data_IF_050952401981
#
_entry.id   IF_050952401981
#
_cell.length_a   1.000
_cell.length_b   1.000
_cell.length_c   1.000
_cell.angle_alpha   90.00
_cell.angle_beta   90.00
_cell.angle_gamma   90.00
#
_symmetry.space_group_name_H-M   'P 1'
#
loop_
_entity.id
_entity.type
_entity.pdbx_description
1 polymer ?
#
# COMPACT_ATOMS: atom_id res chain seq x y z
N UNK A 1 -9.21 16.55 35.58
CA UNK A 1 -8.60 15.36 34.57
C UNK A 1 -8.74 13.94 34.57
N UNK A 2 -9.86 13.36 35.41
CA UNK A 2 -10.04 12.03 34.81
C UNK A 2 -11.58 11.71 34.12
N UNK A 3 -12.28 12.96 33.97
CA UNK A 3 -13.11 12.97 32.51
C UNK A 3 -12.12 12.96 31.38
N UNK A 4 -11.08 13.67 31.26
CA UNK A 4 -10.07 14.04 29.93
C UNK A 4 -9.42 12.44 29.69
N UNK A 5 -9.57 11.74 30.66
CA UNK A 5 -8.73 10.17 30.48
C UNK A 5 -9.93 9.28 29.78
N UNK A 6 -11.06 9.94 30.81
CA UNK A 6 -12.12 9.04 30.11
C UNK A 6 -12.47 8.99 28.31
N UNK A 7 -12.80 10.78 28.09
CA UNK A 7 -12.40 10.76 26.77
C UNK A 7 -11.96 10.53 25.73
N UNK A 8 -10.36 10.00 26.10
CA UNK A 8 -9.17 9.44 25.21
C UNK A 8 -9.89 7.86 25.36
N UNK A 9 -10.84 7.34 25.97
CA UNK A 9 -11.14 5.75 25.58
C UNK A 9 -12.44 5.67 24.77
N UNK A 10 -13.16 6.91 24.56
CA UNK A 10 -14.19 6.49 23.52
C UNK A 10 -13.53 6.74 22.12
N UNK A 11 -11.99 7.63 22.04
CA UNK A 11 -11.58 7.36 20.32
C UNK A 11 -10.63 6.24 20.75
N UNK A 12 -11.26 4.68 20.46
CA UNK A 12 -10.56 3.51 19.89
C UNK A 12 -10.52 3.82 18.47
N UNK A 13 -9.14 3.96 17.92
CA UNK A 13 -8.95 3.83 16.52
C UNK A 13 -10.22 3.04 15.90
N UNK A 14 -10.54 3.45 14.98
CA UNK A 14 -11.58 2.92 14.16
C UNK A 14 -11.38 1.84 13.41
N UNK A 15 -11.36 0.70 13.29
CA UNK A 15 -10.17 -0.52 11.97
C UNK A 15 -11.32 -0.10 11.34
N UNK A 16 -11.63 0.48 10.77
CA UNK A 16 -12.80 0.19 9.54
C UNK A 16 -11.97 0.04 7.97
N UNK A 17 -12.09 -1.16 7.62
CA UNK A 17 -11.74 -1.66 5.82
C UNK A 17 -11.99 -0.48 5.41
N UNK A 18 -10.86 -0.80 4.31
CA UNK A 18 -10.22 0.43 3.11
C UNK A 18 -10.77 -0.21 2.16
N UNK A 19 -11.58 0.70 1.07
CA UNK A 19 -11.84 -0.11 0.18
C UNK A 19 -11.98 1.64 -1.12
N UNK A 20 -11.78 1.09 -2.05
CA UNK A 20 -11.63 1.79 -3.50
C UNK A 20 -11.64 1.00 -4.54
N UNK A 21 -11.90 1.89 -5.55
CA UNK A 21 -11.72 0.98 -6.99
C UNK A 21 -11.90 2.15 -7.77
N UNK A 22 -10.90 2.53 -8.82
CA UNK A 22 -10.49 3.25 -9.75
C UNK A 22 -10.13 2.31 -11.09
N UNK A 23 -11.03 2.84 -12.32
CA UNK A 23 -11.30 2.01 -13.51
C UNK A 23 -10.53 2.68 -14.26
N UNK A 24 -10.26 4.03 -13.61
CA UNK A 24 -9.74 5.44 -14.58
C UNK A 24 -9.15 6.56 -13.65
N UNK A 25 -8.00 6.96 -14.23
CA UNK A 25 -7.57 8.00 -13.08
C UNK A 25 -8.14 9.64 -13.93
N UNK A 26 -9.40 10.13 -13.28
CA UNK A 26 -9.47 11.27 -14.05
C UNK A 26 -8.97 12.57 -13.44
N UNK A 27 -8.55 13.81 -14.52
CA UNK A 27 -8.22 15.30 -13.92
C UNK A 27 -8.47 15.40 -12.61
N UNK A 28 -7.98 15.87 -11.84
CA UNK A 28 -8.73 16.96 -10.53
C UNK A 28 -8.70 15.80 -9.35
N UNK A 29 -8.33 14.67 -9.94
CA UNK A 29 -8.18 13.33 -8.61
C UNK A 29 -7.88 13.91 -7.09
N UNK A 30 -8.32 14.04 -6.12
CA UNK A 30 -7.97 14.35 -4.76
C UNK A 30 -7.72 13.49 -3.64
N UNK A 31 -8.02 12.20 -4.32
CA UNK A 31 -7.80 10.97 -2.98
C UNK A 31 -6.71 10.78 -3.39
N UNK A 32 -5.68 10.54 -4.46
CA UNK A 32 -4.72 10.30 -4.22
C UNK A 32 -3.26 11.70 -3.94
N UNK A 33 -2.23 11.14 -2.83
CA UNK A 33 -1.06 12.04 -3.20
C UNK A 33 -0.13 11.64 -4.06
N UNK A 34 0.44 12.78 -4.82
CA UNK A 34 1.65 12.19 -5.92
C UNK A 34 2.98 13.45 -4.87
N UNK A 35 3.65 12.69 -5.38
CA UNK A 35 5.27 12.49 -5.07
C UNK A 35 5.99 12.46 -5.95
N UNK A 36 7.24 13.36 -5.99
CA UNK A 36 8.26 13.41 -6.83
C UNK A 36 7.44 13.51 -8.58
N UNK A 37 7.84 12.90 -9.96
CA UNK A 37 7.49 13.48 -10.98
C UNK A 37 5.87 12.71 -11.30
N UNK A 38 5.10 12.04 -9.92
CA UNK A 38 4.10 11.21 -10.46
C UNK A 38 3.03 12.55 -10.77
N UNK A 39 2.34 11.74 -11.87
CA UNK A 39 1.11 12.62 -11.88
C UNK A 39 -0.35 12.16 -13.14
N UNK A 40 -0.92 12.97 -12.99
CA UNK A 40 -2.30 12.04 -14.42
C UNK A 40 -2.30 12.79 -15.81
N UNK A 41 -1.46 11.71 -16.42
CA UNK A 41 -1.79 11.87 -17.61
C UNK A 41 -3.18 11.17 -18.00
N UNK A 42 -3.96 12.27 -18.72
CA UNK A 42 -5.10 11.64 -19.50
C UNK A 42 -5.96 10.72 -18.45
N UNK A 43 -6.35 9.53 -18.82
CA UNK A 43 -6.88 8.59 -17.85
C UNK A 43 -5.85 8.00 -16.75
N UNK A 44 -4.76 7.98 -16.85
CA UNK A 44 -3.49 7.30 -16.54
C UNK A 44 -3.09 7.48 -15.63
N UNK A 45 -2.76 6.73 -14.23
CA UNK A 45 -1.70 7.46 -13.08
C UNK A 45 -0.15 7.22 -13.89
N UNK A 46 0.61 8.07 -13.73
CA UNK A 46 1.67 8.11 -14.53
C UNK A 46 3.11 8.23 -13.67
N UNK A 47 3.91 7.44 -13.04
CA UNK A 47 4.58 7.69 -12.51
C UNK A 47 5.86 7.91 -12.46
N UNK A 48 6.56 7.74 -13.87
CA UNK A 48 7.58 8.56 -14.73
C UNK A 48 7.41 8.78 -16.07
N UNK A 49 8.18 9.89 -16.55
CA UNK A 49 8.37 10.11 -17.57
C UNK A 49 9.45 9.49 -18.44
N UNK A 50 9.87 9.73 -19.42
CA UNK A 50 10.90 9.36 -20.68
C UNK A 50 12.16 9.84 -20.32
N UNK A 51 13.14 9.50 -19.97
CA UNK A 51 14.55 10.20 -19.97
C UNK A 51 14.97 10.67 -21.60
N UNK A 52 14.23 10.28 -22.29
CA UNK A 52 14.84 11.44 -23.00
C UNK A 52 14.17 12.48 -23.14
N UNK A 53 13.42 13.53 -22.45
CA UNK A 53 12.83 14.59 -22.47
C UNK A 53 13.33 15.23 -21.62
N UNK A 54 14.38 15.26 -20.65
CA UNK A 54 14.89 16.03 -19.73
C UNK A 54 16.11 14.92 -18.98
N UNK A 55 17.50 15.25 -19.35
CA UNK A 55 18.80 14.63 -18.85
C UNK A 55 19.08 15.28 -17.67
N UNK A 56 18.67 16.02 -16.61
CA UNK A 56 18.97 16.25 -15.22
C UNK A 56 17.95 16.41 -14.15
N UNK A 57 17.05 15.94 -14.28
CA UNK A 57 16.33 16.39 -12.66
C UNK A 57 15.29 15.13 -12.84
N UNK A 58 15.63 14.09 -11.64
CA UNK A 58 14.72 13.22 -11.24
C UNK A 58 13.45 12.39 -11.77
N UNK A 59 13.96 10.72 -12.35
CA UNK A 59 13.03 9.86 -12.50
C UNK A 59 12.42 9.19 -11.61
N UNK A 60 11.82 9.60 -10.69
CA UNK A 60 11.27 9.07 -9.65
C UNK A 60 9.88 9.63 -9.09
N UNK A 61 9.06 8.98 -9.26
CA UNK A 61 7.51 9.19 -8.63
C UNK A 61 6.93 8.05 -8.17
N UNK A 62 5.89 8.49 -6.94
CA UNK A 62 5.34 7.89 -6.23
C UNK A 62 3.88 8.23 -5.69
N UNK A 63 2.99 7.21 -5.79
CA UNK A 63 1.14 7.70 -5.60
C UNK A 63 0.85 6.70 -4.36
N UNK A 64 0.25 7.54 -3.67
CA UNK A 64 -0.52 6.70 -2.42
C UNK A 64 -1.55 7.38 -2.32
N UNK A 65 -2.61 6.54 -1.97
CA UNK A 65 -4.16 6.39 -1.74
C UNK A 65 -4.26 7.23 -0.27
N UNK A 66 -5.66 8.85 -0.35
CA UNK A 66 -5.22 9.53 0.54
C UNK A 66 -5.70 8.93 1.70
N UNK A 67 -6.16 8.37 2.34
CA UNK A 67 -6.57 7.44 3.31
C UNK A 67 -5.51 6.43 3.76
N UNK A 68 -4.81 6.84 5.07
CA UNK A 68 -4.45 5.44 5.44
C UNK A 68 -5.42 4.62 5.93
N UNK A 69 -5.18 2.96 6.75
CA UNK A 69 -5.54 2.21 7.32
C UNK A 69 -4.91 1.71 8.35
N UNK A 70 -5.94 1.32 9.38
CA UNK A 70 -5.18 0.66 10.13
C UNK A 70 -4.89 -1.22 10.08
N UNK A 71 -3.92 -1.62 9.94
CA UNK A 71 -3.00 -2.72 9.38
C UNK A 71 -3.50 -3.61 10.60
N UNK A 72 -3.12 -3.44 11.79
CA UNK A 72 -3.20 -3.99 13.06
C UNK A 72 -4.34 -3.78 14.33
N UNK A 73 -5.04 -4.21 15.05
CA UNK A 73 -5.56 -3.64 16.37
C UNK A 73 -4.48 -4.81 17.56
N UNK A 74 -3.79 -3.42 17.88
CA UNK A 74 -2.99 -4.38 19.14
C UNK A 74 -3.90 -4.81 20.27
N UNK A 75 -5.12 -4.47 20.62
CA UNK A 75 -5.67 -4.69 21.72
C UNK A 75 -6.39 -6.42 21.50
N UNK A 76 -6.96 -6.85 20.23
CA UNK A 76 -7.11 -7.77 20.03
C UNK A 76 -5.89 -8.86 19.16
N UNK A 77 -4.84 -8.31 18.75
CA UNK A 77 -3.86 -9.51 18.22
C UNK A 77 -4.59 -9.49 16.58
N UNK A 78 -5.99 -9.04 16.46
CA UNK A 78 -6.36 -8.83 14.59
C UNK A 78 -5.59 -8.12 13.47
N UNK A 79 -4.77 -9.05 12.75
CA UNK A 79 -4.13 -8.55 11.01
C UNK A 79 -5.46 -8.12 10.09
N UNK A 80 -5.22 -7.42 9.48
CA UNK A 80 -6.27 -7.22 8.08
C UNK A 80 -5.59 -7.93 7.04
N UNK A 81 -7.03 -8.66 6.07
CA UNK A 81 -6.67 -9.41 5.22
C UNK A 81 -6.94 -8.27 3.80
N UNK A 82 -6.11 -8.41 2.88
CA UNK A 82 -6.07 -7.27 2.12
C UNK A 82 -6.11 -8.22 0.45
N UNK A 83 -6.89 -7.21 -0.47
CA UNK A 83 -6.93 -7.64 -1.86
C UNK A 83 -6.59 -6.32 -2.93
N UNK A 84 -5.62 -6.60 -3.61
CA UNK A 84 -5.64 -5.59 -4.52
C UNK A 84 -5.06 -6.06 -5.30
N UNK A 85 -5.93 -5.29 -6.73
CA UNK A 85 -5.84 -5.30 -8.24
C UNK A 85 -5.61 -4.33 -9.17
N UNK A 86 -4.48 -4.27 -9.84
CA UNK A 86 -4.29 -3.30 -10.93
C UNK A 86 -4.11 -3.45 -12.13
N UNK A 87 -3.86 -2.74 -13.34
CA UNK A 87 -3.71 -2.89 -14.47
C UNK A 87 -2.62 -2.21 -15.06
N UNK A 88 -1.22 -1.96 -15.33
CA UNK A 88 -0.71 -1.39 -15.37
C UNK A 88 0.27 -1.81 -17.17
N UNK A 89 1.14 -0.65 -17.56
CA UNK A 89 2.15 -0.43 -18.69
C UNK A 89 3.10 -0.12 -17.98
N UNK A 90 3.95 -0.85 -18.76
CA UNK A 90 5.61 -0.10 -18.38
C UNK A 90 6.03 0.18 -20.50
N UNK A 91 6.16 1.07 -20.94
CA UNK A 91 6.64 1.53 -21.91
C UNK A 91 8.10 1.59 -22.20
N UNK A 92 8.99 0.87 -23.41
CA UNK A 92 10.42 2.12 -23.48
C UNK A 92 10.40 2.26 -24.73
N UNK A 93 9.34 2.28 -25.40
CA UNK A 93 9.20 3.20 -26.68
C UNK A 93 10.11 2.54 -27.74
N UNK A 94 10.00 1.20 -27.77
CA UNK A 94 10.52 0.38 -28.57
C UNK A 94 11.93 0.16 -28.18
N UNK A 95 12.96 0.89 -27.22
CA UNK A 95 13.97 0.28 -26.97
C UNK A 95 14.40 -0.57 -26.43
N UNK A 96 15.67 -1.23 -26.42
CA UNK A 96 15.94 -2.37 -25.98
C UNK A 96 16.84 -1.77 -24.43
N UNK A 97 17.32 -0.59 -24.25
CA UNK A 97 17.88 -0.63 -23.16
C UNK A 97 16.61 0.17 -22.27
N UNK A 98 16.15 -0.39 -21.17
CA UNK A 98 15.45 0.58 -20.06
C UNK A 98 15.42 -0.18 -18.67
N UNK A 99 15.13 0.44 -17.98
CA UNK A 99 15.31 0.51 -16.46
C UNK A 99 14.33 1.37 -15.60
N UNK A 100 13.93 1.28 -14.43
CA UNK A 100 14.91 0.23 -13.42
C UNK A 100 13.41 -0.69 -13.10
N UNK A 101 11.69 -0.05 -12.71
CA UNK A 101 10.58 -0.96 -12.92
C UNK A 101 9.68 0.21 -11.95
N UNK A 102 8.85 -0.58 -11.60
CA UNK A 102 7.61 -0.49 -10.27
C UNK A 102 7.56 -0.97 -9.52
N UNK A 103 6.90 -0.57 -8.22
CA UNK A 103 6.25 -1.46 -6.67
C UNK A 103 4.88 -1.18 -6.54
N UNK A 104 4.17 -1.83 -6.17
CA UNK A 104 3.37 -1.67 -5.16
C UNK A 104 3.18 -1.95 -3.81
N UNK A 105 3.67 -0.83 -2.93
CA UNK A 105 3.61 -0.99 -1.96
C UNK A 105 2.96 -0.82 -0.10
N UNK A 106 3.39 -1.39 1.14
CA UNK A 106 2.41 -1.06 2.28
C UNK A 106 3.74 -0.56 2.76
N UNK A 107 3.96 1.04 3.69
CA UNK A 107 4.79 1.55 4.40
C UNK A 107 3.90 2.41 5.22
N UNK A 108 4.63 2.46 6.59
CA UNK A 108 3.60 3.30 7.56
C UNK A 108 3.28 5.04 7.29
N UNK A 109 1.91 5.12 7.95
CA UNK A 109 1.86 6.47 7.46
C UNK A 109 2.44 7.58 8.04
N UNK A 110 2.77 8.57 6.81
CA UNK A 110 3.61 9.57 7.18
C UNK A 110 5.09 9.40 6.64
N UNK A 111 5.44 7.79 5.71
CA UNK A 111 6.21 7.18 4.86
C UNK A 111 5.87 8.27 3.41
N UNK A 112 6.96 8.90 3.56
CA UNK A 112 7.19 9.98 1.71
C UNK A 112 8.60 9.43 0.90
N UNK A 113 8.23 9.96 -0.23
CA UNK A 113 9.04 9.84 -1.07
C UNK A 113 10.55 10.62 -0.93
N UNK A 114 11.71 10.01 -0.48
CA UNK A 114 12.62 10.71 -0.16
C UNK A 114 13.74 10.57 -1.98
N UNK A 115 13.34 12.01 -2.37
CA UNK A 115 13.92 11.96 -4.22
C UNK A 115 15.19 12.14 -4.50
N UNK A 116 16.17 12.80 -3.58
CA UNK A 116 17.25 12.39 -3.42
C UNK A 116 18.18 10.78 -3.33
N UNK A 117 17.51 9.64 -2.61
CA UNK A 117 18.32 8.34 -2.40
C UNK A 117 16.60 6.90 -3.17
N UNK A 118 15.42 7.70 -3.86
CA UNK A 118 15.03 6.88 -3.71
C UNK A 118 15.04 5.90 -5.51
N UNK A 119 16.10 6.60 -5.93
CA UNK A 119 15.93 6.32 -7.64
C UNK A 119 16.30 5.26 -7.69
N UNK A 120 17.12 5.15 -9.40
CA UNK A 120 17.16 3.95 -10.19
C UNK A 120 16.99 2.68 -9.34
N UNK A 121 17.81 1.65 -8.95
CA UNK A 121 16.93 0.42 -8.68
C UNK A 121 16.77 0.39 -7.26
N UNK A 122 16.28 1.24 -6.40
CA UNK A 122 15.45 1.55 -5.79
C UNK A 122 14.09 1.66 -5.64
N UNK A 123 13.40 1.87 -6.76
CA UNK A 123 12.19 1.72 -7.57
C UNK A 123 11.13 3.06 -6.61
N UNK A 124 11.73 3.99 -5.95
CA UNK A 124 11.45 5.13 -5.37
C UNK A 124 10.56 4.74 -3.99
N UNK A 125 11.49 3.44 -3.45
CA UNK A 125 11.25 2.82 -1.85
C UNK A 125 12.26 3.95 -0.99
N UNK A 126 11.95 4.29 0.29
CA UNK A 126 12.41 4.88 0.75
C UNK A 126 13.72 4.86 1.41
N UNK A 127 15.17 3.89 0.58
CA UNK A 127 16.15 3.33 1.15
C UNK A 127 17.31 4.56 0.90
N UNK A 128 18.27 4.67 1.97
CA UNK A 128 19.31 5.31 2.00
C UNK A 128 20.73 4.16 1.59
N UNK A 129 20.99 4.36 0.54
CA UNK A 129 22.84 3.63 0.57
C UNK A 129 23.65 4.22 1.09
N UNK A 130 24.32 4.31 2.08
CA UNK A 130 25.51 4.73 3.07
C UNK A 130 26.68 4.39 1.95
N UNK A 131 27.58 4.71 1.74
CA UNK A 131 28.57 3.96 1.08
C UNK A 131 29.31 3.08 1.71
N UNK A 132 28.54 2.93 2.43
CA UNK A 132 29.20 1.76 3.78
C UNK A 132 28.03 0.53 3.53
N UNK A 133 28.29 -1.07 3.26
CA UNK A 133 27.50 -1.52 3.14
C UNK A 133 26.13 -2.31 3.27
N UNK A 134 25.46 -1.36 4.15
CA UNK A 134 24.51 -1.75 5.33
C UNK A 134 23.30 -0.75 4.48
N UNK A 135 22.60 -1.08 3.84
CA UNK A 135 20.79 -0.03 3.15
C UNK A 135 20.06 0.49 4.51
N UNK A 136 20.26 1.39 4.59
CA UNK A 136 19.62 2.62 6.25
C UNK A 136 17.99 2.22 5.61
N UNK A 137 17.27 1.50 5.85
CA UNK A 137 15.60 2.36 5.46
C UNK A 137 15.00 3.53 6.44
N UNK A 138 14.67 3.94 5.70
CA UNK A 138 13.44 5.31 6.18
C UNK A 138 12.81 5.01 6.59
N UNK A 139 11.31 4.32 6.20
CA UNK A 139 10.79 3.73 6.90
C UNK A 139 10.35 1.84 5.85
N UNK A 140 10.13 1.57 6.96
CA UNK A 140 9.94 -0.43 6.78
C UNK A 140 8.58 -0.09 5.73
N UNK A 141 8.72 -1.09 4.88
CA UNK A 141 8.19 -1.46 3.79
C UNK A 141 7.59 -3.08 3.49
N UNK A 142 6.83 -3.29 2.98
CA UNK A 142 6.67 -4.66 1.96
C UNK A 142 6.02 -4.52 0.53
N UNK A 143 7.04 -4.96 -0.26
CA UNK A 143 6.44 -4.32 -1.64
C UNK A 143 6.27 -5.64 -2.38
N UNK A 144 5.92 -5.42 -3.89
CA UNK A 144 5.70 -6.36 -4.94
C UNK A 144 6.11 -5.20 -5.94
N UNK A 145 7.71 -6.11 -6.32
CA UNK A 145 8.35 -5.15 -7.71
C UNK A 145 7.85 -5.83 -8.94
N UNK A 146 8.36 -5.07 -9.92
CA UNK A 146 8.21 -5.55 -11.07
C UNK A 146 9.24 -5.19 -11.91
N UNK A 147 9.99 -5.62 -11.80
CA UNK A 147 11.92 -5.48 -12.09
C UNK A 147 12.02 -5.65 -13.33
N UNK A 148 12.41 -4.75 -13.99
CA UNK A 148 12.95 -4.72 -15.59
C UNK A 148 14.36 -4.10 -15.85
N UNK A 149 15.09 -3.82 -14.90
CA UNK A 149 16.56 -3.96 -14.63
C UNK A 149 17.43 -4.65 -13.89
N UNK A 150 18.47 -5.29 -14.23
CA UNK A 150 19.32 -6.27 -12.84
C UNK A 150 20.03 -5.21 -12.46
N UNK A 151 19.99 -5.26 -11.08
CA UNK A 151 21.08 -4.57 -10.13
C UNK A 151 21.80 -5.63 -9.63
N UNK A 152 23.09 -5.97 -9.73
CA UNK A 152 23.81 -6.86 -9.44
C UNK A 152 24.38 -6.24 -8.28
N UNK A 153 24.35 -5.70 -7.01
CA UNK A 153 25.03 -4.69 -6.46
C UNK A 153 23.81 -5.76 -5.20
N UNK A 154 25.12 -6.25 -4.02
CA UNK A 154 24.65 -7.12 -2.87
C UNK A 154 23.37 -6.98 -2.17
N UNK A 155 23.14 -5.47 -2.00
CA UNK A 155 21.72 -5.66 -1.12
C UNK A 155 20.40 -5.19 -2.22
N UNK A 156 20.47 -5.60 -3.84
CA UNK A 156 19.78 -5.87 -4.38
C UNK A 156 19.53 -7.32 -4.81
N UNK A 157 20.48 -7.53 -5.59
CA UNK A 157 21.45 -8.43 -6.09
C UNK A 157 20.12 -9.19 -6.77
N UNK A 158 19.42 -8.79 -7.92
CA UNK A 158 18.76 -9.20 -8.78
C UNK A 158 18.92 -10.77 -9.70
N UNK A 159 17.88 -11.22 -10.06
CA UNK A 159 18.07 -12.25 -10.59
C UNK A 159 18.42 -11.55 -12.75
N UNK A 160 19.33 -12.44 -13.11
CA UNK A 160 19.66 -12.16 -14.76
C UNK A 160 18.25 -11.81 -15.61
N UNK A 161 16.84 -11.74 -15.29
CA UNK A 161 16.28 -11.37 -16.27
C UNK A 161 15.08 -10.19 -15.25
N UNK A 162 14.30 -10.05 -16.18
CA UNK A 162 13.51 -9.35 -15.77
C UNK A 162 12.24 -9.58 -14.70
N UNK A 163 11.90 -9.59 -13.94
CA UNK A 163 11.43 -10.83 -12.63
C UNK A 163 9.85 -9.61 -11.86
N UNK A 164 9.47 -10.51 -11.37
CA UNK A 164 8.44 -9.92 -10.12
C UNK A 164 8.67 -10.68 -9.17
N UNK A 165 8.95 -9.61 -8.02
CA UNK A 165 9.77 -10.10 -6.74
C UNK A 165 9.12 -9.76 -5.45
N UNK A 166 9.00 -9.92 -3.98
CA UNK A 166 8.33 -9.76 -3.00
C UNK A 166 9.62 -9.68 -2.09
N UNK A 167 9.31 -8.06 -1.71
CA UNK A 167 9.98 -6.95 -1.23
C UNK A 167 9.88 -7.35 0.61
N UNK A 168 10.99 -7.81 1.84
CA UNK A 168 10.39 -7.15 2.69
C UNK A 168 11.47 -6.70 3.70
N UNK A 169 11.35 -5.28 4.06
CA UNK A 169 12.00 -3.72 4.47
C UNK A 169 13.88 -4.45 3.39
N UNK A 170 13.30 -4.36 2.42
CA UNK A 170 15.01 -4.82 1.74
C UNK A 170 14.59 -4.74 0.30
N UNK A 171 15.80 -4.03 -0.76
CA UNK A 171 15.21 -4.30 -1.92
C UNK A 171 16.16 -6.01 -2.30
N UNK A 172 16.64 -6.54 -1.66
CA UNK A 172 16.76 -8.04 -1.96
C UNK A 172 15.47 -8.38 -1.99
N UNK A 173 14.78 -8.86 -2.86
CA UNK A 173 13.53 -10.10 -2.81
C UNK A 173 13.80 -10.97 -2.06
N UNK A 174 12.83 -11.26 -1.36
CA UNK A 174 12.54 -12.66 -0.78
C UNK A 174 12.27 -13.96 -1.34
N UNK A 175 11.72 -13.71 -2.87
CA UNK A 175 11.07 -14.48 -3.65
C UNK A 175 11.37 -14.30 -5.03
N UNK A 176 11.87 -14.52 -6.32
CA UNK A 176 10.90 -13.67 -7.18
C UNK A 176 10.80 -14.86 -8.24
N UNK A 177 10.47 -14.32 -9.59
CA UNK A 177 9.79 -15.11 -10.26
C UNK A 177 9.92 -14.60 -12.00
N UNK A 178 10.61 -14.73 -12.80
CA UNK A 178 10.63 -14.12 -14.61
C UNK A 178 9.57 -14.35 -14.81
N UNK A 179 9.78 -12.81 -15.29
CA UNK A 179 8.60 -12.21 -15.94
C UNK A 179 8.70 -11.20 -17.03
N UNK A 180 7.98 -11.49 -18.35
CA UNK A 180 8.36 -10.76 -19.60
C UNK A 180 7.13 -10.06 -19.38
N UNK A 181 6.79 -8.66 -19.40
CA UNK A 181 5.84 -7.88 -19.19
C UNK A 181 5.78 -6.89 -20.61
N UNK A 182 6.38 -7.46 -21.87
CA UNK A 182 6.53 -6.32 -23.27
C UNK A 182 6.74 -5.53 -23.59
N UNK A 183 8.08 -5.00 -22.42
CA UNK A 183 8.18 -3.42 -21.86
C UNK A 183 8.45 -2.81 -23.17
N UNK A 184 9.10 -3.50 -24.64
CA UNK A 184 9.05 -2.56 -25.80
C UNK A 184 7.99 -1.95 -26.67
N UNK A 185 7.13 -2.75 -26.16
CA UNK A 185 5.91 -2.40 -27.00
C UNK A 185 4.66 -2.04 -25.97
N UNK A 186 4.86 -1.90 -24.83
CA UNK A 186 3.56 -1.12 -23.77
C UNK A 186 2.80 -1.79 -23.90
N UNK A 187 2.58 -3.28 -23.53
CA UNK A 187 1.73 -4.32 -23.43
C UNK A 187 0.97 -3.75 -21.91
N UNK A 188 -0.30 -4.21 -22.06
CA UNK A 188 -1.14 -4.10 -20.74
C UNK A 188 -0.78 -5.10 -20.09
N UNK A 189 -0.30 -5.09 -18.69
CA UNK A 189 0.03 -5.81 -17.75
C UNK A 189 -1.30 -5.92 -16.32
N UNK A 190 -1.75 -6.61 -15.97
CA UNK A 190 -2.65 -6.95 -14.26
C UNK A 190 -1.89 -7.80 -13.31
N UNK A 191 -2.07 -7.66 -12.53
CA UNK A 191 -1.61 -7.88 -11.22
C UNK A 191 -2.42 -8.07 -10.03
N UNK A 192 -3.08 -9.04 -9.39
CA UNK A 192 -3.71 -8.93 -7.83
C UNK A 192 -2.53 -9.57 -7.05
N UNK A 193 -2.32 -9.16 -6.15
CA UNK A 193 -1.72 -9.60 -4.76
C UNK A 193 -2.99 -9.88 -3.40
N UNK A 194 -2.84 -10.48 -3.06
CA UNK A 194 -3.96 -10.71 -1.77
C UNK A 194 -3.03 -11.84 -0.72
N UNK A 195 -3.22 -10.42 0.53
CA UNK A 195 -2.52 -11.23 2.03
C UNK A 195 -3.54 -11.83 2.68
N UNK A 196 -3.26 -12.63 2.98
CA UNK A 196 -4.01 -14.23 4.04
C UNK A 196 -3.79 -13.92 5.40
N UNK A 197 -3.89 -12.86 6.37
CA UNK A 197 -3.17 -12.91 7.77
C UNK A 197 -3.48 -14.54 8.63
N UNK A 198 -4.44 -15.24 8.37
CA UNK A 198 -4.40 -16.49 8.89
C UNK A 198 -3.56 -17.46 8.55
N UNK A 199 -3.07 -17.36 7.25
CA UNK A 199 -1.44 -18.05 6.80
C UNK A 199 -0.26 -17.56 6.96
N UNK A 200 -0.30 -15.89 7.29
CA UNK A 200 0.57 -15.24 6.92
C UNK A 200 1.21 -14.86 5.41
N UNK A 201 0.42 -15.48 4.40
CA UNK A 201 0.51 -15.23 3.29
C UNK A 201 0.25 -14.17 1.96
N UNK A 202 1.38 -13.51 2.04
CA UNK A 202 1.67 -12.68 0.77
C UNK A 202 1.52 -12.98 -0.63
N UNK A 203 0.41 -13.63 -1.81
CA UNK A 203 0.33 -14.01 -2.72
C UNK A 203 0.34 -12.63 -4.17
N UNK A 204 0.83 -13.35 -4.93
CA UNK A 204 0.84 -12.63 -6.15
C UNK A 204 0.41 -13.22 -7.60
N UNK A 205 -0.74 -12.82 -8.09
CA UNK A 205 -0.93 -13.71 -9.78
C UNK A 205 -0.80 -12.56 -10.46
N UNK A 206 -0.09 -12.55 -11.66
CA UNK A 206 0.48 -11.45 -12.55
C UNK A 206 0.53 -12.14 -14.20
N UNK A 207 -0.09 -11.44 -14.82
CA UNK A 207 0.27 -11.37 -16.34
C UNK A 207 1.77 -11.63 -17.10
N UNK A 208 2.10 -12.59 -17.93
CA UNK A 208 3.33 -12.52 -18.48
C UNK A 208 3.08 -12.84 -19.89
N UNK A 209 3.86 -12.65 -20.97
CA UNK A 209 3.83 -13.04 -21.89
C UNK A 209 5.16 -13.88 -22.38
N UNK A 210 4.26 -15.20 -22.99
CA UNK A 210 5.03 -16.24 -23.99
C UNK A 210 4.84 -16.55 -25.31
N UNK A 211 5.72 -16.26 -26.48
CA UNK A 211 5.28 -16.37 -27.42
C UNK A 211 4.49 -15.03 -27.99
N UNK A 212 4.22 -13.66 -27.35
CA UNK A 212 3.50 -13.16 -27.88
C UNK A 212 2.03 -13.70 -27.27
N UNK A 213 1.37 -14.35 -26.64
CA UNK A 213 0.48 -14.76 -25.90
C UNK A 213 0.40 -14.49 -24.21
N UNK A 214 -0.40 -13.83 -23.71
CA UNK A 214 -0.49 -13.55 -21.94
C UNK A 214 -0.37 -14.97 -21.64
N UNK A 215 0.16 -15.13 -20.46
CA UNK A 215 -0.08 -16.64 -19.70
C UNK A 215 -0.19 -15.99 -17.80
N UNK A 216 -0.55 -16.47 -16.69
CA UNK A 216 -0.71 -16.50 -15.75
C UNK A 216 0.27 -16.68 -15.17
N UNK A 217 1.41 -15.94 -14.02
CA UNK A 217 2.72 -15.93 -13.20
C UNK A 217 1.62 -15.59 -12.06
N UNK A 218 2.57 -16.65 -11.16
CA UNK A 218 2.37 -16.35 -9.72
C UNK A 218 3.52 -16.70 -8.85
N UNK A 219 3.26 -15.95 -7.58
CA UNK A 219 4.45 -15.51 -6.67
C UNK A 219 3.74 -15.30 -5.50
N UNK A 220 4.16 -16.50 -4.28
CA UNK A 220 3.91 -16.16 -2.93
C UNK A 220 5.24 -16.28 -1.72
N UNK A 221 4.87 -15.42 -0.52
CA UNK A 221 6.30 -15.47 0.58
C UNK A 221 4.79 -15.68 1.70
N UNK A 222 5.62 -16.19 2.88
CA UNK A 222 4.92 -15.84 4.08
C UNK A 222 5.87 -15.02 4.86
N UNK A 223 5.11 -13.82 4.77
CA UNK A 223 5.28 -12.89 5.90
C UNK A 223 4.32 -12.26 6.50
N UNK A 224 5.07 -12.17 8.00
CA UNK A 224 4.11 -11.62 9.00
C UNK A 224 4.59 -10.42 8.70
N UNK A 225 2.96 -9.84 8.18
CA UNK A 225 3.11 -7.87 8.27
C UNK A 225 3.32 -7.46 9.60
N UNK A 226 2.99 -7.79 10.49
CA UNK A 226 2.77 -7.31 11.95
C UNK A 226 4.48 -7.29 12.04
N UNK A 227 5.75 -7.89 11.84
CA UNK A 227 6.76 -7.87 12.75
C UNK A 227 7.74 -6.69 11.62
N UNK A 228 6.51 -6.52 10.58
CA UNK A 228 7.16 -5.51 10.15
C UNK A 228 6.73 -3.86 9.95
N UNK A 229 5.39 -4.10 10.09
CA UNK A 229 4.55 -2.90 9.73
C UNK A 229 3.49 -2.92 10.83
N UNK A 230 3.87 -1.30 11.67
CA UNK A 230 2.46 -1.61 12.79
C UNK A 230 1.96 -0.05 12.56
N UNK A 231 0.48 -0.22 13.05
CA UNK A 231 -0.34 0.79 13.28
C UNK A 231 -1.12 1.01 11.85
N UNK A 232 -1.02 2.35 11.54
CA UNK A 232 -1.56 3.13 10.63
C UNK A 232 -0.80 3.07 9.49
N UNK A 233 -0.88 2.13 7.94
CA UNK A 233 -0.51 2.25 6.66
C UNK A 233 -0.83 2.47 5.72
N UNK A 234 -0.03 3.10 4.71
CA UNK A 234 -0.44 3.47 3.84
C UNK A 234 -0.37 2.93 2.43
N UNK A 235 -0.48 2.84 1.49
CA UNK A 235 -0.26 1.92 0.06
C UNK A 235 -0.75 2.87 -1.04
N UNK A 236 0.57 2.17 -1.83
CA UNK A 236 0.59 3.05 -3.26
C UNK A 236 1.43 2.10 -4.54
N UNK A 237 1.57 2.83 -4.86
CA UNK A 237 3.17 2.86 -6.14
C UNK A 237 4.34 3.70 -5.98
N UNK A 238 5.50 2.89 -6.50
CA UNK A 238 6.75 3.64 -6.61
C UNK A 238 7.05 3.34 -8.10
N UNK A 239 7.66 4.31 -8.64
CA UNK A 239 8.67 3.89 -9.95
C UNK A 239 9.81 4.73 -10.24
N UNK A 240 10.76 3.85 -10.73
CA UNK A 240 11.85 4.76 -11.02
C UNK A 240 12.19 4.25 -12.69
N UNK A 241 12.83 5.13 -13.54
CA UNK A 241 13.52 4.60 -14.71
C UNK A 241 14.75 5.13 -15.40
N UNK A 242 15.51 5.49 -13.98
CA UNK A 242 17.10 4.88 -13.96
C UNK A 242 17.17 6.13 -14.76
N UNK A 243 18.52 5.53 -15.63
CA UNK A 243 19.33 6.28 -16.84
C UNK A 243 18.39 5.06 -18.26
N UNK A 244 17.85 4.41 -18.45
CA UNK A 244 16.99 3.69 -19.18
C UNK A 244 15.76 4.49 -19.82
N UNK A 245 15.11 4.11 -20.53
CA UNK A 245 13.94 4.39 -21.13
C UNK A 245 12.68 3.34 -20.72
N UNK A 246 11.55 4.15 -19.43
CA UNK A 246 10.56 3.27 -19.31
C UNK A 246 9.66 4.49 -18.78
N UNK A 247 8.44 4.61 -18.96
CA UNK A 247 7.23 5.21 -18.49
C UNK A 247 6.41 4.41 -18.27
N UNK A 248 6.09 4.40 -16.83
CA UNK A 248 5.26 3.43 -15.98
C UNK A 248 4.15 4.73 -15.89
N UNK A 249 3.09 3.55 -15.93
CA UNK A 249 1.96 4.02 -15.73
C UNK A 249 0.56 2.69 -15.26
N UNK A 250 -0.27 3.81 -14.13
CA UNK A 250 -0.85 2.73 -13.29
C UNK A 250 -2.64 3.31 -14.54
N UNK A 251 -3.52 2.07 -15.37
CA UNK A 251 -4.33 1.69 -16.08
C UNK A 251 -5.71 1.95 -14.97
N UNK A 252 -5.75 1.18 -13.87
CA UNK A 252 -6.99 1.03 -13.10
C UNK A 252 -6.27 0.10 -11.82
N UNK A 253 -6.67 0.60 -10.93
CA UNK A 253 -6.57 0.44 -9.74
C UNK A 253 -7.69 -0.40 -8.18
N UNK A 254 -7.73 -1.12 -7.42
CA UNK A 254 -8.77 -1.27 -6.76
C UNK A 254 -8.09 -1.89 -5.71
N UNK A 255 -8.59 -1.62 -4.03
CA UNK A 255 -8.26 -1.90 -2.60
C UNK A 255 -9.42 -2.78 -1.90
N UNK A 256 -9.28 -3.66 -1.68
CA UNK A 256 -10.03 -4.29 -0.48
C UNK A 256 -9.43 -4.75 0.54
N UNK A 257 -9.87 -4.25 1.92
CA UNK A 257 -9.35 -4.71 3.02
C UNK A 257 -10.51 -5.41 4.15
N UNK A 258 -10.20 -5.96 4.65
CA UNK A 258 -11.04 -6.67 5.94
C UNK A 258 -11.73 -5.58 6.96
N UNK A 259 -12.35 -5.39 8.00
CA UNK A 259 -12.99 -4.64 9.00
C UNK A 259 -12.20 -5.30 9.99
N UNK A 260 -11.16 -4.68 10.52
CA UNK A 260 -10.45 -5.44 12.32
C UNK A 260 -11.91 -5.20 13.20
N UNK A 261 -13.29 -4.54 12.80
CA UNK A 261 -14.60 -4.84 14.08
C UNK A 261 -15.05 -6.21 13.66
N UNK A 262 -15.12 -6.81 14.67
CA UNK A 262 -15.93 -7.69 14.52
C UNK A 262 -17.43 -7.19 15.10
N UNK A 263 -18.39 -7.94 13.96
CA UNK A 263 -19.97 -7.30 13.84
C UNK A 263 -20.43 -7.75 14.91
N UNK A 264 -20.05 -9.00 15.72
CA UNK A 264 -20.51 -9.63 16.87
C UNK A 264 -20.46 -8.76 18.02
N UNK A 265 -19.84 -7.95 18.20
CA UNK A 265 -19.65 -6.80 19.34
C UNK A 265 -20.33 -5.93 19.77
N UNK A 266 -21.08 -5.47 18.30
CA UNK A 266 -21.86 -4.57 18.69
C UNK A 266 -23.46 -5.06 18.99
N UNK A 267 -23.56 -6.67 18.64
CA UNK A 267 -24.88 -6.93 19.24
C UNK A 267 -24.90 -7.30 21.10
N UNK A 268 -24.38 -7.28 21.41
CA UNK A 268 -23.35 -7.55 22.89
C UNK A 268 -23.60 -6.45 23.96
N UNK A 269 -24.76 -5.26 23.69
CA UNK A 269 -25.62 -4.15 24.66
C UNK A 269 -26.26 -5.29 25.67
N UNK A 270 -25.45 -4.63 26.74
CA UNK A 270 -26.24 -5.48 28.00
C UNK A 270 -27.79 -5.02 27.96
N UNK A 271 -28.59 -6.27 27.90
CA UNK A 271 -30.18 -5.96 27.74
C UNK A 271 -30.02 -5.61 29.17
N UNK A 272 -30.69 -4.94 29.40
CA UNK A 272 -31.13 -4.12 30.53
C UNK A 272 -32.49 -5.29 31.32
N UNK A 273 -31.81 -5.83 32.89
CA UNK A 273 -32.67 -7.09 33.51
C UNK A 273 -34.36 -6.11 32.98
N UNK A 274 -35.45 -7.22 32.62
CA UNK A 274 -36.73 -6.85 32.66
C UNK A 274 -37.23 -7.04 34.02
N UNK A 275 -37.19 -5.83 34.52
CA UNK A 275 -38.07 -5.31 35.76
C UNK A 275 -39.61 -6.33 36.10
N UNK A 276 -39.70 -7.40 36.25
CA UNK A 276 -41.09 -8.11 36.66
C UNK A 276 -41.92 -7.06 38.04
N UNK A 277 -43.07 -6.03 37.60
CA UNK A 277 -43.38 -5.74 38.52
C UNK A 277 -44.62 -6.43 39.58
N UNK A 278 -43.77 -6.60 40.53
CA UNK A 278 -44.30 -7.57 41.94
C UNK A 278 -44.31 -6.57 43.11
N UNK A 279 -45.74 -5.81 43.72
CA UNK A 279 -46.12 -4.91 44.62
C UNK A 279 -44.94 -4.83 45.59
N UNK A 280 -44.06 -3.96 45.85
CA UNK A 280 -43.57 -3.62 47.01
C UNK A 280 -42.96 -2.67 47.32
N UNK A 281 -43.50 -1.30 47.99
CA UNK A 281 -43.09 -0.49 48.14
C UNK A 281 -41.56 0.14 48.48
N UNK A 282 -40.69 0.28 47.83
CA UNK A 282 -39.29 1.16 48.52
C UNK A 282 -39.11 2.32 47.73
N UNK A 283 -38.63 3.60 49.00
CA UNK A 283 -37.66 4.75 48.25
C UNK A 283 -36.47 4.44 47.70
N UNK A 284 -36.15 4.85 46.76
CA UNK A 284 -34.98 4.91 46.31
C UNK A 284 -34.69 6.28 45.47
N UNK A 285 -33.34 7.14 45.66
CA UNK A 285 -32.66 7.91 45.26
C UNK A 285 -32.79 8.60 43.69
N UNK A 286 -33.59 9.50 42.93
CA UNK A 286 -33.18 9.96 41.96
C UNK A 286 -31.78 11.22 41.73
N UNK A 287 -30.83 11.08 41.02
CA UNK A 287 -29.76 11.99 40.80
C UNK A 287 -29.80 12.12 39.67
N UNK A 288 -30.69 12.60 38.87
CA UNK A 288 -30.53 13.65 37.68
C UNK A 288 -30.29 14.37 37.58
N UNK A 289 -28.74 14.55 37.15
CA UNK A 289 -27.70 15.67 36.57
C UNK A 289 -28.19 16.22 35.45
N UNK A 290 -29.22 17.22 35.20
CA UNK A 290 -29.02 17.95 34.20
C UNK A 290 -28.03 18.85 34.15
N UNK A 291 -27.64 18.76 32.84
CA UNK A 291 -26.75 20.32 32.31
C UNK A 291 -26.80 20.21 31.08
N UNK A 292 -27.71 21.09 30.85
CA UNK A 292 -28.20 21.47 29.44
C UNK A 292 -27.34 22.89 29.49
N UNK A 293 -27.14 23.47 28.16
CA UNK A 293 -25.97 24.30 28.28
C UNK A 293 -25.38 25.04 26.62
N UNK A 294 -26.73 25.21 25.69
CA UNK A 294 -26.67 26.16 24.82
C UNK A 294 -27.20 27.53 25.07
N UNK A 295 -25.68 28.34 25.15
CA UNK A 295 -25.42 29.69 24.62
C UNK A 295 -24.94 29.92 23.32
N UNK A 296 -25.46 30.28 22.43
CA UNK A 296 -24.92 31.11 21.45
C UNK A 296 -25.13 32.78 21.86
N UNK A 297 -24.11 33.46 21.59
CA UNK A 297 -24.09 34.58 21.38
C UNK A 297 -22.34 34.68 20.82
#
# INVERSE_FOLDING_TARGET
MVVILLLLFLLAPCGTSLNFNFSTFPNGINTLHLEGIASIDGEFLRLTESAADDSETLNVGRATYSQPFLLRDNARGKLVDFTTNFTFTINSLNKKNYSDGLAFFLAPNGSSLYSAIGRDGCLGLSLIFPRTNESINLYPFVAVEFDIFQNPFENVDDPRFDHVGIDVNSLKSKVTRAWNGSIPQGRVNSASIRYDSGSKNLSVTFTTYENGVWVEGYLDYKVDLNEILQGWVIVGFSATSGDGTAIHKINSWSFNSTSLIDENAKNNTPVAPEHNSGNGINIGLVVGLVVGGCVLL
#
